data_IF_733973439676
#
_entry.id   IF_733973439676
#
_cell.length_a   1.000
_cell.length_b   1.000
_cell.length_c   1.000
_cell.angle_alpha   90.00
_cell.angle_beta   90.00
_cell.angle_gamma   90.00
#
_symmetry.space_group_name_H-M   'P 1'
#
loop_
_entity.id
_entity.type
_entity.pdbx_description
1 polymer ?
#
# COMPACT_ATOMS: atom_id res chain seq x y z
N UNK A 1 -26.28 -8.40 -8.86
CA UNK A 1 -27.21 -9.69 -8.63
C UNK A 1 -26.69 -9.32 -6.91
N UNK A 2 -25.48 -9.94 -6.41
CA UNK A 2 -25.22 -9.80 -5.09
C UNK A 2 -25.02 -8.97 -4.73
N UNK A 3 -24.26 -7.57 -5.28
CA UNK A 3 -23.98 -6.56 -4.74
C UNK A 3 -25.50 -5.75 -3.92
N UNK A 4 -26.63 -5.83 -4.53
CA UNK A 4 -27.92 -5.41 -4.15
C UNK A 4 -28.76 -6.79 -3.07
N UNK A 5 -28.17 -7.70 -2.94
CA UNK A 5 -28.76 -8.76 -2.30
C UNK A 5 -27.73 -8.92 -0.61
N UNK A 6 -26.85 -8.41 -1.01
CA UNK A 6 -25.68 -8.19 -0.17
C UNK A 6 -24.91 -6.70 0.77
N UNK A 7 -25.72 -5.64 0.26
CA UNK A 7 -25.41 -4.10 0.11
C UNK A 7 -24.12 -3.72 0.18
N UNK A 8 -23.65 -4.94 -1.08
CA UNK A 8 -21.95 -4.40 -1.54
C UNK A 8 -21.96 -3.28 -2.17
N UNK A 9 -20.78 -2.60 -2.10
CA UNK A 9 -20.56 -1.20 -2.77
C UNK A 9 -20.12 -1.58 -4.44
N UNK A 10 -19.35 -2.54 -4.19
CA UNK A 10 -18.66 -2.91 -5.42
C UNK A 10 -18.77 -4.73 -5.35
N UNK A 11 -18.22 -5.25 -6.73
CA UNK A 11 -18.62 -6.66 -6.63
C UNK A 11 -17.51 -7.40 -5.77
N UNK A 12 -18.18 -8.51 -5.08
CA UNK A 12 -17.35 -9.04 -4.20
C UNK A 12 -16.29 -9.87 -4.66
N UNK A 13 -15.31 -10.50 -4.28
CA UNK A 13 -14.40 -11.59 -4.55
C UNK A 13 -13.75 -11.31 -5.90
N UNK A 14 -13.07 -10.30 -6.25
CA UNK A 14 -12.14 -9.75 -7.69
C UNK A 14 -10.59 -10.41 -7.66
N UNK A 15 -10.48 -11.13 -8.91
CA UNK A 15 -9.18 -11.70 -8.32
C UNK A 15 -8.03 -10.63 -8.22
N UNK A 16 -8.12 -9.66 -8.46
CA UNK A 16 -6.92 -8.36 -8.24
C UNK A 16 -6.97 -8.00 -6.70
N UNK A 17 -6.23 -8.04 -6.39
CA UNK A 17 -5.13 -7.49 -4.50
C UNK A 17 -5.87 -6.11 -5.16
N UNK A 18 -6.84 -5.50 -4.95
CA UNK A 18 -7.49 -4.22 -4.80
C UNK A 18 -6.42 -3.42 -3.33
N UNK A 19 -6.33 -1.92 -3.80
CA UNK A 19 -5.41 -1.50 -2.67
C UNK A 19 -6.62 -0.80 -1.64
N UNK A 20 -7.99 -0.49 -1.83
CA UNK A 20 -8.69 -0.16 -1.37
C UNK A 20 -8.79 -0.63 0.23
N UNK A 21 -8.68 -2.41 -0.21
CA UNK A 21 -8.88 -3.20 1.33
C UNK A 21 -7.89 -3.67 1.71
N UNK A 22 -7.01 -2.36 1.39
CA UNK A 22 -5.70 -2.38 2.34
C UNK A 22 -5.89 -2.55 3.68
N UNK A 23 -5.71 -3.61 4.85
CA UNK A 23 -5.97 -3.57 5.96
C UNK A 23 -4.58 -3.18 7.00
N UNK A 24 -4.50 -2.03 7.56
CA UNK A 24 -3.11 -1.40 7.58
C UNK A 24 -3.42 -1.89 8.96
N UNK A 25 -2.52 -2.96 9.56
CA UNK A 25 -1.96 -3.16 10.94
C UNK A 25 -0.96 -2.31 11.38
N UNK A 26 -1.35 -2.36 12.61
CA UNK A 26 -0.32 -1.28 14.03
C UNK A 26 1.51 -1.74 12.82
N UNK A 27 1.16 -2.75 12.77
CA UNK A 27 3.08 -2.85 12.66
C UNK A 27 3.79 -2.38 10.62
N UNK A 28 2.40 -2.62 9.70
CA UNK A 28 2.41 -2.05 8.25
C UNK A 28 2.05 -0.45 8.64
N UNK A 29 1.46 -0.21 8.96
CA UNK A 29 1.26 1.42 9.37
C UNK A 29 2.65 2.03 10.36
N UNK A 30 2.91 1.67 11.18
CA UNK A 30 4.22 1.99 11.41
C UNK A 30 5.40 1.92 10.68
N UNK A 31 5.86 0.89 10.18
CA UNK A 31 6.27 0.85 8.59
C UNK A 31 6.02 2.08 7.61
N UNK A 32 4.99 2.05 6.73
CA UNK A 32 4.57 2.78 6.20
C UNK A 32 4.85 4.01 7.09
N UNK A 33 4.51 4.77 7.71
CA UNK A 33 5.10 5.85 8.18
C UNK A 33 6.51 6.46 8.18
N UNK A 34 7.49 5.28 8.53
CA UNK A 34 9.07 5.28 8.58
C UNK A 34 9.11 5.53 6.97
N UNK A 35 8.40 4.55 5.94
CA UNK A 35 9.37 5.22 4.61
C UNK A 35 8.73 6.13 4.50
N UNK A 36 7.47 6.96 4.28
CA UNK A 36 7.12 7.84 3.87
C UNK A 36 8.11 9.22 4.75
N UNK A 37 7.91 9.33 5.69
CA UNK A 37 9.59 9.59 6.55
C UNK A 37 11.31 9.49 5.52
N UNK A 38 11.10 8.81 5.31
CA UNK A 38 12.59 8.18 3.92
C UNK A 38 12.56 8.93 3.29
N UNK A 39 11.32 9.34 2.50
CA UNK A 39 10.68 10.00 1.21
C UNK A 39 11.01 11.38 1.26
N UNK A 40 10.50 11.94 2.08
CA UNK A 40 10.18 13.13 3.19
C UNK A 40 11.39 13.91 3.48
N UNK A 41 12.03 13.20 4.10
CA UNK A 41 13.08 13.53 4.49
C UNK A 41 14.69 13.52 3.63
N UNK A 42 14.48 12.59 2.56
CA UNK A 42 15.63 12.61 1.22
C UNK A 42 16.81 11.76 1.99
N UNK A 43 16.41 10.77 3.03
CA UNK A 43 17.18 10.08 4.05
C UNK A 43 18.34 9.49 2.49
N UNK A 44 17.99 9.10 1.78
CA UNK A 44 18.98 8.49 0.86
C UNK A 44 18.27 7.05 0.16
N UNK A 45 18.00 6.13 1.10
CA UNK A 45 17.61 5.10 1.25
C UNK A 45 16.34 4.81 2.51
N UNK A 46 15.61 3.59 2.08
CA UNK A 46 14.76 2.87 3.29
C UNK A 46 14.68 1.17 3.08
N UNK A 47 14.86 0.78 3.51
CA UNK A 47 14.75 -0.64 3.47
C UNK A 47 13.46 -1.44 4.51
N UNK A 48 12.84 -2.41 3.54
CA UNK A 48 11.45 -2.75 4.20
C UNK A 48 11.95 -4.27 3.81
N UNK A 49 12.20 -5.10 5.03
CA UNK A 49 12.07 -6.30 5.47
C UNK A 49 11.23 -7.25 5.94
N UNK A 50 10.93 -8.92 5.61
CA UNK A 50 9.92 -9.19 6.41
C UNK A 50 9.76 -10.52 5.64
N UNK A 51 9.54 -11.90 6.22
CA UNK A 51 8.93 -12.95 5.70
C UNK A 51 8.16 -12.85 4.12
N UNK A 52 8.34 -14.12 3.74
CA UNK A 52 7.15 -14.34 2.51
C UNK A 52 5.76 -14.34 3.11
N UNK A 53 4.85 -13.37 2.28
CA UNK A 53 3.67 -13.46 2.88
C UNK A 53 3.25 -12.58 3.60
N UNK A 54 4.41 -11.51 3.97
CA UNK A 54 3.81 -10.22 5.10
C UNK A 54 3.45 -8.93 4.47
N UNK A 55 2.98 -8.72 3.43
CA UNK A 55 2.51 -7.77 2.91
C UNK A 55 3.37 -7.04 2.08
N UNK A 56 4.70 -6.94 2.21
CA UNK A 56 5.79 -6.24 1.47
C UNK A 56 5.54 -5.42 0.45
N UNK A 57 5.15 -5.97 -0.52
CA UNK A 57 5.23 -5.94 -1.98
C UNK A 57 3.49 -4.90 -2.15
N UNK A 58 2.50 -5.11 -0.86
CA UNK A 58 1.14 -4.76 -0.87
C UNK A 58 1.52 -3.22 -0.16
N UNK A 59 2.73 -3.39 0.78
CA UNK A 59 2.70 -1.88 1.24
C UNK A 59 3.78 -0.94 1.08
N UNK A 60 4.49 -1.44 -0.12
CA UNK A 60 5.18 -0.57 -1.53
C UNK A 60 3.68 0.09 -2.35
N UNK A 61 3.05 -0.49 -2.56
CA UNK A 61 2.17 -0.33 -3.01
C UNK A 61 1.49 1.41 -2.38
N UNK A 62 1.13 0.90 -1.67
CA UNK A 62 0.54 1.55 -0.28
C UNK A 62 1.35 3.16 -0.11
N UNK A 63 2.79 2.78 -0.31
CA UNK A 63 3.77 3.60 0.14
C UNK A 63 3.60 5.05 -1.04
N UNK A 64 3.08 3.94 -2.10
CA UNK A 64 3.03 4.82 -4.07
C UNK A 64 1.93 5.78 -3.76
N UNK A 65 0.66 5.47 -3.17
CA UNK A 65 -0.71 6.08 -3.05
C UNK A 65 -0.46 7.11 -1.82
N UNK A 66 0.33 7.21 -1.38
CA UNK A 66 0.32 7.79 0.01
C UNK A 66 1.54 8.86 -0.80
N UNK A 67 2.58 9.02 -1.03
CA UNK A 67 3.36 10.05 -2.16
C UNK A 67 2.28 10.95 -2.91
N UNK A 68 2.61 12.38 -2.65
CA UNK A 68 2.07 13.03 -3.57
C UNK A 68 2.57 13.15 -4.82
N UNK A 69 1.60 12.91 -6.34
CA UNK A 69 2.13 12.53 -7.10
C UNK A 69 2.46 13.99 -8.06
N UNK A 70 2.51 15.55 -7.40
CA UNK A 70 2.40 16.48 -7.93
C UNK A 70 4.25 16.73 -7.48
N UNK A 71 4.62 16.06 -6.27
CA UNK A 71 5.49 16.56 -5.56
C UNK A 71 6.89 15.19 -5.61
N UNK A 72 6.34 14.03 -6.39
CA UNK A 72 7.28 12.64 -6.26
C UNK A 72 6.80 12.43 -7.76
N UNK A 73 7.92 11.99 -8.52
CA UNK A 73 8.02 11.33 -9.38
C UNK A 73 8.37 9.76 -9.36
N UNK A 74 7.62 8.69 -9.97
CA UNK A 74 7.81 7.66 -8.79
C UNK A 74 8.32 6.56 -10.41
N UNK A 75 9.48 5.40 -10.13
CA UNK A 75 9.65 4.53 -11.24
C UNK A 75 9.59 3.12 -9.73
N UNK A 76 8.55 2.00 -10.39
CA UNK A 76 9.16 0.88 -10.02
C UNK A 76 9.84 -0.27 -10.28
N UNK A 77 10.83 -0.75 -9.81
CA UNK A 77 11.69 -1.51 -10.45
C UNK A 77 11.43 -3.12 -10.03
N UNK A 78 10.86 -4.29 -10.82
CA UNK A 78 10.52 -5.72 -10.50
C UNK A 78 11.40 -6.36 -11.55
#
# INVERSE_FOLDING_TARGET
>A
MYEAYWELSEPPFENSPNPKFFYLSPEHEEALVRLVYVVTERKGCGMLTGDYGCGKTTLARALLQRLDGERYEVGLLT
#
